data_IF_278395833725
#
_entry.id   IF_278395833725
#
_cell.length_a   1.000
_cell.length_b   1.000
_cell.length_c   1.000
_cell.angle_alpha   90.00
_cell.angle_beta   90.00
_cell.angle_gamma   90.00
#
_symmetry.space_group_name_H-M   'P 1'
#
loop_
_entity.id
_entity.type
_entity.pdbx_description
1 polymer ?
#
# COMPACT_ATOMS: atom_id res chain seq x y z
N UNK A 1 -13.29 18.17 5.22
CA UNK A 1 -12.31 17.36 5.37
C UNK A 1 -11.84 18.28 4.99
N UNK A 2 -11.06 18.95 5.70
CA UNK A 2 -10.62 19.32 4.88
C UNK A 2 -9.12 18.53 5.04
N UNK A 3 -8.54 18.54 5.29
CA UNK A 3 -7.67 17.67 5.68
C UNK A 3 -6.82 17.31 4.68
N UNK A 4 -6.04 17.57 4.42
CA UNK A 4 -4.87 16.15 3.78
C UNK A 4 -4.30 15.23 4.73
N UNK A 5 -4.31 14.06 4.34
CA UNK A 5 -3.65 13.31 5.45
C UNK A 5 -2.37 13.10 5.87
N UNK A 6 -1.78 12.96 6.91
CA UNK A 6 -0.92 12.96 7.47
C UNK A 6 0.25 11.99 6.96
N UNK A 7 1.42 11.68 6.70
CA UNK A 7 2.07 10.90 6.35
C UNK A 7 2.10 9.27 7.01
N UNK A 8 1.57 9.45 8.35
CA UNK A 8 1.34 8.42 9.11
C UNK A 8 0.15 7.77 9.07
N UNK A 9 -0.73 8.47 8.64
CA UNK A 9 -1.89 7.73 8.01
C UNK A 9 -2.44 7.48 6.40
N UNK A 10 -1.21 8.44 5.72
CA UNK A 10 -1.12 7.52 4.37
C UNK A 10 -0.62 6.25 4.37
N UNK A 11 0.78 6.05 5.03
CA UNK A 11 1.28 4.76 4.97
C UNK A 11 0.58 3.60 5.71
N UNK A 12 -0.34 4.10 6.77
CA UNK A 12 -1.12 2.89 7.34
C UNK A 12 -1.99 2.84 6.25
N UNK A 13 -2.64 3.36 5.76
CA UNK A 13 -3.73 3.06 4.35
C UNK A 13 -2.79 2.05 3.54
N UNK A 14 -1.48 2.67 3.25
CA UNK A 14 -0.96 2.00 2.20
C UNK A 14 -0.89 0.26 2.45
N UNK A 15 -0.57 0.23 4.06
CA UNK A 15 0.29 -1.24 4.13
C UNK A 15 -0.75 -2.27 4.76
N UNK A 16 -2.25 -1.18 4.46
CA UNK A 16 -3.47 -2.11 4.87
C UNK A 16 -3.97 -2.83 3.70
N UNK A 17 -3.82 -2.18 2.46
CA UNK A 17 -3.61 -2.61 1.05
C UNK A 17 -2.79 -3.95 0.90
N UNK A 18 -1.47 -3.52 1.53
CA UNK A 18 -0.25 -4.43 1.79
C UNK A 18 -0.99 -6.03 2.07
N UNK A 19 -1.43 -5.41 2.91
CA UNK A 19 -2.05 -6.63 3.84
C UNK A 19 -3.21 -7.53 3.37
N UNK A 20 -4.15 -6.46 3.04
CA UNK A 20 -5.64 -6.87 2.15
C UNK A 20 -4.89 -8.10 1.15
N UNK A 21 -3.97 -7.39 0.32
CA UNK A 21 -3.21 -7.97 -1.28
C UNK A 21 -2.85 -9.60 -0.67
N UNK A 22 -1.67 -9.47 0.83
CA UNK A 22 -1.12 -10.73 1.36
C UNK A 22 -2.34 -11.70 1.56
N UNK A 23 -3.05 -11.43 2.42
CA UNK A 23 -4.42 -12.05 2.69
C UNK A 23 -5.00 -12.52 1.98
N UNK A 24 -4.74 -12.45 0.82
CA UNK A 24 -6.26 -13.29 -0.62
C UNK A 24 -7.58 -12.15 0.12
N UNK A 25 -7.24 -11.20 0.66
CA UNK A 25 -8.94 -10.80 0.66
C UNK A 25 -8.85 -9.73 -0.45
N UNK A 26 -8.06 -8.87 -0.60
CA UNK A 26 -8.52 -8.82 -1.99
C UNK A 26 -7.86 -9.14 -3.58
N UNK A 27 -8.79 -9.39 -4.48
CA UNK A 27 -8.55 -9.62 -5.61
C UNK A 27 -7.78 -10.97 -5.27
N UNK A 28 -9.06 -12.23 -4.73
CA UNK A 28 -8.53 -13.39 -4.45
C UNK A 28 -8.34 -14.15 -5.94
N UNK A 29 -8.83 -13.73 -7.50
CA UNK A 29 -8.39 -14.33 -8.15
C UNK A 29 -7.00 -14.19 -8.87
N UNK A 30 -6.46 -13.23 -8.09
CA UNK A 30 -5.30 -12.78 -8.90
C UNK A 30 -3.68 -14.40 -8.17
N UNK A 31 -3.15 -14.62 -9.07
CA UNK A 31 -2.06 -15.71 -9.11
C UNK A 31 -0.80 -14.97 -8.42
N UNK A 32 0.12 -15.22 -7.20
CA UNK A 32 0.95 -15.02 -6.82
C UNK A 32 1.95 -13.95 -7.72
N UNK A 33 2.17 -14.08 -9.18
CA UNK A 33 2.86 -13.19 -9.68
C UNK A 33 2.21 -11.87 -9.60
N UNK A 34 1.03 -11.59 -10.05
CA UNK A 34 0.36 -10.86 -10.15
C UNK A 34 0.90 -10.10 -8.70
N UNK A 35 0.25 -10.82 -7.71
CA UNK A 35 0.42 -10.35 -5.90
C UNK A 35 1.51 -9.74 -5.99
N UNK A 36 2.76 -10.48 -6.36
CA UNK A 36 4.39 -9.95 -6.10
C UNK A 36 4.30 -8.28 -6.86
N UNK A 37 3.70 -8.70 -7.80
CA UNK A 37 4.04 -7.13 -9.17
C UNK A 37 3.25 -6.43 -7.93
N UNK A 38 2.10 -6.66 -7.37
CA UNK A 38 1.57 -5.26 -6.84
C UNK A 38 2.07 -5.06 -5.66
N UNK A 39 2.72 -5.84 -4.88
CA UNK A 39 3.59 -5.67 -3.47
C UNK A 39 5.13 -4.84 -3.77
N UNK A 40 5.40 -4.58 -5.20
CA UNK A 40 6.60 -4.23 -5.41
C UNK A 40 6.14 -2.84 -5.89
N UNK A 41 4.89 -2.49 -6.72
CA UNK A 41 4.78 -1.25 -6.69
C UNK A 41 4.20 -0.59 -5.28
N UNK A 42 3.34 -1.07 -4.64
CA UNK A 42 3.15 -0.80 -2.98
C UNK A 42 4.62 -0.21 -2.46
N UNK A 43 5.45 -1.26 -2.54
CA UNK A 43 6.71 -0.91 -1.63
C UNK A 43 7.67 0.75 -2.36
N UNK A 44 7.52 0.31 -3.23
CA UNK A 44 7.88 2.00 -4.24
C UNK A 44 6.79 2.71 -4.11
N UNK A 45 5.79 3.00 -3.75
CA UNK A 45 4.71 4.21 -3.22
C UNK A 45 5.49 4.04 -1.75
N UNK A 46 5.35 3.47 -0.86
CA UNK A 46 5.95 3.76 0.60
C UNK A 46 7.48 4.16 0.67
N UNK A 47 8.49 3.68 -0.43
CA UNK A 47 9.43 4.83 -0.62
C UNK A 47 9.52 5.90 -0.69
N UNK A 48 8.76 6.54 -1.81
CA UNK A 48 8.28 7.95 -1.93
C UNK A 48 7.96 8.77 -0.73
N UNK A 49 6.59 7.58 -0.01
CA UNK A 49 6.06 8.46 1.02
C UNK A 49 6.98 8.28 2.22
N UNK A 50 7.98 8.05 2.06
CA UNK A 50 9.26 7.98 2.97
C UNK A 50 9.93 9.29 3.11
N UNK A 51 10.24 9.65 1.66
CA UNK A 51 10.64 11.30 1.46
C UNK A 51 9.27 12.14 1.93
N UNK A 52 8.49 12.12 2.44
CA UNK A 52 7.44 13.36 2.60
C UNK A 52 7.91 13.79 3.88
N UNK A 53 7.94 15.03 3.78
CA UNK A 53 8.06 15.66 5.02
C UNK A 53 7.42 15.68 6.36
N UNK A 54 6.09 15.25 6.17
CA UNK A 54 5.01 15.09 7.30
C UNK A 54 4.96 13.88 7.59
#
# INVERSE_FOLDING_TARGET
>A
MNGRLKKIDMTARLELIKKGLDDHAWYPEWDDRQRCAAQLILNNALDVLDEYAY
#
